data_IF_546255327056
#
_entry.id   IF_546255327056
#
_cell.length_a   1.000
_cell.length_b   1.000
_cell.length_c   1.000
_cell.angle_alpha   90.00
_cell.angle_beta   90.00
_cell.angle_gamma   90.00
#
_symmetry.space_group_name_H-M   'P 1'
#
loop_
_entity.id
_entity.type
_entity.pdbx_description
1 polymer ?
#
# COMPACT_ATOMS: atom_id res chain seq x y z
N UNK A 1 -32.03 -11.70 -9.52
CA UNK A 1 -30.29 -11.15 -10.11
C UNK A 1 -29.57 -10.16 -9.62
N UNK A 2 -29.34 -10.26 -8.43
CA UNK A 2 -28.64 -9.71 -7.58
C UNK A 2 -27.39 -9.15 -7.93
N UNK A 3 -27.03 -7.96 -8.90
CA UNK A 3 -26.10 -7.83 -9.31
C UNK A 3 -25.54 -6.95 -7.93
N UNK A 4 -24.71 -8.18 -6.70
CA UNK A 4 -23.91 -7.34 -5.78
C UNK A 4 -22.62 -7.60 -6.30
N UNK A 5 -21.84 -6.46 -6.72
CA UNK A 5 -20.58 -6.05 -6.93
C UNK A 5 -20.36 -4.40 -6.93
N UNK A 6 -20.67 -4.20 -5.79
CA UNK A 6 -20.17 -2.60 -5.76
C UNK A 6 -18.66 -2.26 -5.95
N UNK A 7 -18.21 -2.09 -6.96
CA UNK A 7 -16.56 -1.99 -6.58
C UNK A 7 -16.09 -1.18 -5.78
N UNK A 8 -15.19 -1.61 -4.84
CA UNK A 8 -14.60 -0.64 -4.17
C UNK A 8 -13.79 0.17 -4.88
N UNK A 9 -13.92 1.75 -4.08
CA UNK A 9 -13.37 3.08 -4.78
C UNK A 9 -12.04 2.84 -4.87
N UNK A 10 -11.09 2.55 -5.95
CA UNK A 10 -10.10 2.13 -6.70
C UNK A 10 -9.44 3.50 -6.78
N UNK A 11 -9.39 4.20 -5.34
CA UNK A 11 -8.28 4.98 -4.92
C UNK A 11 -6.91 4.55 -5.05
N UNK A 12 -6.02 4.77 -6.08
CA UNK A 12 -4.92 4.67 -6.50
C UNK A 12 -4.31 5.78 -5.78
N UNK A 13 -3.27 5.96 -4.88
CA UNK A 13 -2.18 6.96 -4.29
C UNK A 13 -0.94 6.78 -4.51
N UNK A 14 -0.17 7.63 -5.22
CA UNK A 14 1.12 7.63 -5.07
C UNK A 14 1.82 7.75 -3.70
N UNK A 15 2.38 6.71 -3.64
CA UNK A 15 3.25 6.84 -2.36
C UNK A 15 4.98 7.51 -2.49
N UNK A 16 5.25 7.43 -3.70
CA UNK A 16 6.94 7.86 -4.30
C UNK A 16 6.49 8.56 -5.22
N UNK A 17 6.40 9.83 -5.85
CA UNK A 17 6.70 10.39 -7.05
C UNK A 17 7.88 10.04 -7.93
N UNK A 18 9.10 10.18 -7.42
CA UNK A 18 10.49 10.12 -8.04
C UNK A 18 10.23 8.46 -8.41
N UNK A 19 10.32 7.52 -8.26
CA UNK A 19 9.78 5.99 -8.59
C UNK A 19 8.36 5.49 -9.33
N UNK A 20 7.19 6.67 -9.58
CA UNK A 20 6.17 6.20 -9.57
C UNK A 20 5.36 5.22 -8.88
N UNK A 21 5.39 4.99 -7.52
CA UNK A 21 5.31 3.82 -6.83
C UNK A 21 4.07 4.41 -6.27
N UNK A 22 3.10 3.22 -6.71
CA UNK A 22 2.04 3.46 -5.57
C UNK A 22 1.70 2.62 -4.41
N UNK A 23 0.56 3.13 -3.40
CA UNK A 23 0.33 2.04 -2.56
C UNK A 23 -0.81 0.99 -2.64
N UNK A 24 -0.65 0.72 -4.03
CA UNK A 24 -1.01 -0.74 -4.63
C UNK A 24 0.04 -1.91 -4.69
N UNK A 25 0.98 -1.28 -5.21
CA UNK A 25 2.34 -1.27 -5.40
C UNK A 25 3.27 -1.76 -4.29
N UNK A 26 2.86 -1.28 -2.68
CA UNK A 26 3.36 -1.52 -1.70
C UNK A 26 2.61 -2.68 -1.29
N UNK A 27 1.51 -2.50 -1.22
CA UNK A 27 0.34 -3.49 -1.00
C UNK A 27 0.48 -5.17 -1.42
N UNK A 28 0.94 -4.54 -2.83
CA UNK A 28 1.64 -6.40 -3.40
C UNK A 28 2.97 -6.92 -3.41
N UNK A 29 3.77 -5.74 -3.02
CA UNK A 29 5.40 -6.32 -1.97
C UNK A 29 5.03 -6.75 -1.15
N UNK A 30 4.04 -6.22 -0.32
CA UNK A 30 3.68 -6.95 1.03
C UNK A 30 3.29 -8.45 0.82
N UNK A 31 2.03 -8.52 0.49
CA UNK A 31 2.01 -9.88 0.38
C UNK A 31 3.04 -10.59 -0.90
N UNK A 32 3.53 -10.24 -1.51
CA UNK A 32 4.81 -11.26 -1.67
C UNK A 32 6.32 -11.37 -0.70
N UNK A 33 5.83 -10.38 0.35
CA UNK A 33 6.92 -11.19 1.91
C UNK A 33 7.74 -10.33 2.24
N UNK A 34 7.12 -8.68 1.80
CA UNK A 34 8.27 -7.58 1.87
C UNK A 34 7.56 -7.08 3.01
N UNK A 35 8.59 -6.78 4.43
CA UNK A 35 8.34 -6.54 5.28
C UNK A 35 8.93 -5.52 5.92
N UNK A 36 10.09 -5.19 5.60
CA UNK A 36 11.02 -3.87 5.76
C UNK A 36 10.65 -2.81 4.50
N UNK A 37 11.46 -1.35 4.81
CA UNK A 37 11.69 -0.84 4.16
C UNK A 37 12.47 -1.23 3.27
N UNK A 38 13.22 -2.02 3.77
CA UNK A 38 14.60 -2.50 2.82
C UNK A 38 14.00 -3.11 2.00
N UNK A 39 13.18 -4.08 1.90
CA UNK A 39 12.66 -5.00 1.24
C UNK A 39 11.56 -4.64 -0.31
N UNK A 40 11.02 -3.66 0.51
CA UNK A 40 10.62 -2.13 -0.90
C UNK A 40 11.41 -1.76 -1.12
N UNK A 41 12.32 -1.11 -1.06
CA UNK A 41 13.49 -0.64 -1.37
C UNK A 41 14.26 -1.81 -2.66
N UNK A 42 14.54 -2.64 -2.30
CA UNK A 42 14.93 -3.99 -3.36
C UNK A 42 14.11 -3.69 -4.51
N UNK A 43 12.64 -4.56 -3.87
CA UNK A 43 11.57 -4.78 -5.12
C UNK A 43 10.79 -3.90 -5.36
N UNK A 44 11.01 -2.76 -5.57
CA UNK A 44 10.27 -0.91 -6.18
C UNK A 44 10.88 -0.18 -6.15
N UNK A 45 12.33 -0.16 -5.41
CA UNK A 45 13.15 0.96 -5.30
C UNK A 45 12.29 2.11 -5.08
N UNK A 46 11.66 2.28 -3.66
CA UNK A 46 11.16 3.45 -3.31
C UNK A 46 12.43 3.94 -2.55
N UNK A 47 12.19 5.25 -2.04
CA UNK A 47 12.77 5.87 -1.18
C UNK A 47 14.42 5.91 -1.33
N UNK A 48 14.86 5.43 -2.91
CA UNK A 48 16.06 5.26 -3.22
C UNK A 48 16.76 6.89 -3.75
N UNK A 49 15.58 7.66 -3.90
CA UNK A 49 16.41 9.01 -4.64
C UNK A 49 16.26 10.31 -3.21
N UNK A 50 15.17 11.01 -3.07
CA UNK A 50 14.99 11.91 -2.45
C UNK A 50 15.17 11.70 -1.05
N UNK A 51 14.12 10.44 -1.41
CA UNK A 51 13.73 9.48 0.37
C UNK A 51 12.85 10.27 1.10
N UNK A 52 12.44 11.02 0.74
CA UNK A 52 11.51 11.89 1.30
C UNK A 52 9.64 10.76 1.69
N UNK A 53 9.56 9.81 0.90
CA UNK A 53 8.20 9.30 0.62
C UNK A 53 8.58 7.77 2.04
N UNK A 54 9.85 7.76 2.54
CA UNK A 54 10.11 6.71 3.49
C UNK A 54 8.92 6.21 4.92
N UNK A 55 8.52 7.84 5.42
CA UNK A 55 8.04 7.14 6.43
C UNK A 55 6.55 6.93 5.76
N UNK A 56 5.88 7.61 4.94
CA UNK A 56 4.84 7.19 3.93
C UNK A 56 4.95 5.71 4.03
N UNK A 57 5.75 5.02 3.00
CA UNK A 57 5.91 3.61 2.42
C UNK A 57 6.09 2.57 3.62
N UNK A 58 6.90 3.38 4.68
CA UNK A 58 6.67 2.18 5.82
C UNK A 58 5.06 1.65 6.39
N UNK A 59 4.72 2.64 6.61
CA UNK A 59 3.19 3.18 6.95
C UNK A 59 2.34 2.49 6.13
N UNK A 60 2.26 2.69 4.83
CA UNK A 60 1.20 1.55 4.23
C UNK A 60 1.62 0.25 3.86
N UNK A 61 3.52 -0.36 4.34
CA UNK A 61 3.66 -1.46 4.49
C UNK A 61 2.70 -2.02 6.00
N UNK A 62 2.70 -1.41 6.80
CA UNK A 62 2.27 -1.49 8.32
C UNK A 62 0.75 -1.59 7.92
N UNK A 63 -0.06 -0.93 7.25
CA UNK A 63 -1.01 -0.59 7.01
C UNK A 63 -1.63 -2.26 6.09
N UNK A 64 -1.09 -2.66 4.70
CA UNK A 64 -1.08 -3.41 4.44
C UNK A 64 -1.14 -5.11 5.03
N UNK A 65 0.14 -4.85 6.28
CA UNK A 65 0.35 -6.08 7.21
C UNK A 65 -1.37 -6.11 8.45
N UNK A 66 -1.19 -4.87 8.47
CA UNK A 66 -2.88 -4.69 9.51
C UNK A 66 -3.98 -5.10 8.76
N UNK A 67 -4.48 -4.34 7.83
CA UNK A 67 -5.37 -4.43 7.02
C UNK A 67 -6.06 -6.22 6.54
N UNK A 68 -4.70 -7.42 6.57
CA UNK A 68 -4.51 -8.33 6.48
C UNK A 68 -5.98 -9.04 7.44
N UNK A 69 -6.26 -8.54 8.56
CA UNK A 69 -6.89 -8.77 9.75
C UNK A 69 -8.04 -7.91 10.01
N UNK A 70 -8.34 -6.89 9.10
CA UNK A 70 -9.77 -5.73 9.33
C UNK A 70 -10.36 -5.35 7.72
N UNK A 71 -11.15 -6.29 7.42
CA UNK A 71 -12.55 -6.33 6.55
C UNK A 71 -13.48 -6.04 7.13
N UNK A 72 -13.00 -4.50 7.90
CA UNK A 72 -14.50 -4.14 8.79
C UNK A 72 -15.08 -2.59 8.10
N UNK A 73 -16.29 -2.45 7.84
CA UNK A 73 -16.72 -1.33 7.29
C UNK A 73 -16.63 -0.49 8.34
N UNK A 74 -16.36 0.98 8.14
CA UNK A 74 -15.94 1.70 8.60
C UNK A 74 -17.51 2.30 9.39
N UNK A 75 -18.27 2.14 10.42
CA UNK A 75 -18.99 2.50 10.63
C UNK A 75 -19.05 4.31 10.84
N UNK A 76 -19.21 4.72 10.21
CA UNK A 76 -19.47 6.43 10.60
C UNK A 76 -20.29 6.34 11.48
N UNK A 77 -19.93 7.08 12.71
CA UNK A 77 -21.02 7.35 13.91
C UNK A 77 -21.22 9.29 13.26
#
# INVERSE_FOLDING_TARGET
MLIQQEKAADRFMYVCVCRAITDRQILQAARAGASSLKDLRRDLGVATECGQCASCAKQCLREAHQDSDIAMPISFA
#
